data_IF_906436466787
#
_entry.id   IF_906436466787
#
_cell.length_a   1.000
_cell.length_b   1.000
_cell.length_c   1.000
_cell.angle_alpha   90.00
_cell.angle_beta   90.00
_cell.angle_gamma   90.00
#
_symmetry.space_group_name_H-M   'P 1'
#
loop_
_entity.id
_entity.type
_entity.pdbx_description
1 polymer ?
#
# COMPACT_ATOMS: atom_id res chain seq x y z
N UNK A 1 -48.20 -25.78 -27.46
CA UNK A 1 -49.37 -25.53 -28.36
C UNK A 1 -50.02 -23.98 -27.92
N UNK A 2 -50.29 -23.25 -28.51
CA UNK A 2 -50.75 -21.80 -28.51
C UNK A 2 -52.04 -21.46 -28.17
N UNK A 3 -52.44 -20.84 -27.01
CA UNK A 3 -53.00 -19.58 -27.14
C UNK A 3 -53.03 -18.01 -26.24
N UNK A 4 -52.47 -17.50 -26.77
CA UNK A 4 -52.69 -15.56 -26.08
C UNK A 4 -53.86 -15.74 -26.44
N UNK A 5 -54.36 -14.69 -25.09
CA UNK A 5 -55.34 -14.43 -25.27
C UNK A 5 -55.03 -12.75 -24.28
N UNK A 6 -55.19 -11.81 -24.62
CA UNK A 6 -55.19 -10.38 -24.07
C UNK A 6 -56.43 -9.50 -23.70
N UNK A 7 -56.38 -8.65 -22.84
CA UNK A 7 -57.70 -8.23 -22.16
C UNK A 7 -56.85 -6.96 -21.70
N UNK A 8 -56.32 -5.71 -21.82
CA UNK A 8 -56.14 -4.34 -21.12
C UNK A 8 -57.72 -4.21 -20.97
N UNK A 9 -57.81 -3.48 -19.71
CA UNK A 9 -58.95 -2.54 -19.35
C UNK A 9 -58.30 -1.96 -18.20
N UNK A 10 -58.33 -0.58 -18.47
CA UNK A 10 -58.04 0.44 -17.33
C UNK A 10 -58.07 0.31 -15.60
N UNK A 11 -57.58 1.29 -14.95
CA UNK A 11 -58.44 1.20 -13.34
C UNK A 11 -57.33 1.91 -12.27
N UNK A 12 -57.44 3.07 -12.28
CA UNK A 12 -56.52 3.23 -10.92
C UNK A 12 -56.88 3.56 -10.30
N UNK A 13 -56.20 3.23 -8.65
CA UNK A 13 -56.56 3.92 -7.13
C UNK A 13 -55.39 4.26 -6.47
N UNK A 14 -55.98 5.37 -6.40
CA UNK A 14 -54.06 6.29 -5.65
C UNK A 14 -54.42 5.74 -3.83
N UNK A 15 -53.42 5.73 -3.53
CA UNK A 15 -53.10 5.24 -2.24
C UNK A 15 -51.96 6.52 -1.65
N UNK A 16 -53.07 7.59 -1.29
CA UNK A 16 -51.55 8.70 -0.63
C UNK A 16 -51.00 7.53 0.90
N UNK A 17 -50.05 7.53 0.74
CA UNK A 17 -49.18 6.96 2.02
C UNK A 17 -48.36 8.92 2.58
N UNK A 18 -49.03 9.18 3.74
CA UNK A 18 -48.52 10.24 4.26
C UNK A 18 -47.41 9.31 5.17
N UNK A 19 -46.26 10.29 4.98
CA UNK A 19 -45.39 10.33 5.57
C UNK A 19 -45.15 11.09 6.55
N UNK A 20 -45.13 10.23 7.94
CA UNK A 20 -44.99 11.09 9.11
C UNK A 20 -43.23 11.63 9.53
N UNK A 21 -42.84 12.45 9.09
CA UNK A 21 -41.74 13.50 9.26
C UNK A 21 -41.55 13.87 11.13
N UNK A 22 -40.82 12.50 11.61
CA UNK A 22 -40.66 12.81 13.06
C UNK A 22 -38.85 13.08 13.41
N UNK A 23 -39.10 14.89 13.71
CA UNK A 23 -37.91 15.41 13.97
C UNK A 23 -37.15 15.14 14.82
N UNK A 24 -36.03 14.38 15.08
CA UNK A 24 -34.89 14.30 16.37
C UNK A 24 -33.56 15.52 16.16
N UNK A 25 -34.21 17.05 16.90
CA UNK A 25 -33.04 17.47 16.88
C UNK A 25 -31.46 17.11 17.84
N UNK A 26 -30.61 17.19 16.74
CA UNK A 26 -29.27 16.71 17.52
C UNK A 26 -28.78 17.62 17.94
N UNK A 27 -28.44 18.00 19.48
CA UNK A 27 -27.50 19.28 19.91
C UNK A 27 -26.33 18.78 20.05
N UNK A 28 -25.79 19.84 19.95
CA UNK A 28 -24.17 19.99 19.23
C UNK A 28 -23.60 20.36 21.05
N UNK A 29 -22.38 19.86 21.64
CA UNK A 29 -21.77 20.14 22.22
C UNK A 29 -20.45 21.46 22.02
N UNK A 30 -20.66 22.50 22.93
CA UNK A 30 -20.08 23.45 22.68
C UNK A 30 -18.43 23.76 22.79
N UNK A 31 -17.49 24.39 22.15
CA UNK A 31 -16.03 24.01 22.07
C UNK A 31 -15.45 24.88 23.43
N UNK A 32 -14.29 24.79 24.21
CA UNK A 32 -13.79 25.43 25.36
C UNK A 32 -12.46 25.92 24.44
N UNK A 33 -12.04 27.33 24.49
CA UNK A 33 -10.81 28.07 23.88
C UNK A 33 -9.69 27.34 24.83
N UNK A 34 -8.68 27.21 23.82
CA UNK A 34 -7.28 26.95 23.94
C UNK A 34 -6.64 28.24 25.08
N UNK A 35 -5.67 27.74 26.22
CA UNK A 35 -4.73 28.50 27.05
C UNK A 35 -3.41 28.84 26.51
N UNK A 36 -2.80 29.53 26.52
CA UNK A 36 -1.92 30.13 26.20
C UNK A 36 -0.61 30.46 27.19
N UNK A 37 0.13 30.14 27.94
CA UNK A 37 0.77 31.10 28.33
C UNK A 37 2.20 30.75 28.32
N UNK A 38 3.03 31.87 27.73
CA UNK A 38 4.31 31.90 27.58
C UNK A 38 4.93 32.07 28.76
N UNK A 39 6.72 32.11 28.95
CA UNK A 39 7.62 32.35 29.55
C UNK A 39 8.85 32.25 28.72
N UNK A 40 9.40 32.43 28.28
CA UNK A 40 11.11 33.40 28.12
C UNK A 40 12.15 32.80 29.33
N UNK A 41 13.24 32.49 29.01
CA UNK A 41 14.46 32.84 29.57
C UNK A 41 15.15 32.14 28.93
N UNK A 42 15.92 33.38 28.79
CA UNK A 42 17.24 33.49 27.72
C UNK A 42 18.36 32.80 29.05
N UNK A 43 19.45 32.52 28.45
CA UNK A 43 20.86 32.90 29.70
C UNK A 43 21.97 32.38 28.68
N UNK A 44 22.84 33.65 28.76
CA UNK A 44 24.23 33.60 27.99
C UNK A 44 25.10 32.98 29.08
N UNK A 45 26.18 32.24 28.39
CA UNK A 45 27.63 33.00 28.85
C UNK A 45 28.49 31.20 28.53
N UNK A 46 29.91 31.16 27.34
CA UNK A 46 31.04 31.92 27.74
C UNK A 46 31.79 31.33 28.74
N UNK A 47 32.97 30.87 28.27
CA UNK A 47 34.15 31.21 27.75
C UNK A 47 35.29 30.40 28.15
N UNK A 48 36.40 30.32 27.57
CA UNK A 48 37.62 29.96 27.26
C UNK A 48 38.61 29.54 28.65
N UNK A 49 39.77 28.79 28.64
CA UNK A 49 40.76 28.86 27.16
C UNK A 49 41.91 27.87 28.56
N UNK A 50 43.11 27.41 27.35
CA UNK A 50 44.21 27.44 28.10
C UNK A 50 45.12 26.07 28.76
N UNK A 51 45.58 25.51 27.95
CA UNK A 51 47.29 24.77 28.00
C UNK A 51 48.29 25.38 28.31
N UNK A 52 49.33 24.75 29.30
CA UNK A 52 50.18 24.74 28.52
C UNK A 52 51.65 23.53 28.74
N UNK A 53 51.95 23.26 27.81
CA UNK A 53 53.78 22.35 27.81
C UNK A 53 54.47 22.01 28.99
N UNK A 54 55.33 20.67 28.75
CA UNK A 54 56.42 20.63 29.24
C UNK A 54 57.07 19.23 28.59
N UNK A 55 58.20 19.34 28.49
CA UNK A 55 58.86 18.43 27.36
C UNK A 55 59.49 17.24 28.19
N UNK A 56 59.88 16.12 27.08
CA UNK A 56 60.91 14.94 27.32
C UNK A 56 61.41 14.51 28.19
N UNK A 57 61.64 13.05 28.21
CA UNK A 57 63.14 12.16 27.78
C UNK A 57 62.79 10.62 27.47
N UNK A 58 62.98 9.65 26.36
CA UNK A 58 64.04 8.30 26.67
C UNK A 58 63.37 6.93 26.88
N UNK A 59 62.75 6.40 26.15
CA UNK A 59 63.80 5.26 26.31
C UNK A 59 63.27 3.50 26.76
N UNK A 60 62.61 2.79 25.99
CA UNK A 60 62.79 1.74 25.22
C UNK A 60 62.24 0.58 26.13
N UNK A 61 61.76 -0.21 24.87
CA UNK A 61 61.28 -1.66 25.62
C UNK A 61 60.08 -2.01 26.22
N UNK A 62 58.84 -2.01 25.31
CA UNK A 62 58.12 -3.94 25.33
C UNK A 62 57.20 -3.97 24.61
N UNK A 63 57.29 -4.78 23.08
CA UNK A 63 56.06 -5.05 22.52
C UNK A 63 55.54 -6.22 23.37
N UNK A 64 54.35 -6.10 23.09
CA UNK A 64 53.05 -7.72 23.37
C UNK A 64 52.40 -7.16 24.45
N UNK A 65 51.32 -6.45 23.90
CA UNK A 65 49.54 -6.13 24.48
C UNK A 65 48.81 -5.57 23.92
N UNK A 66 48.87 -5.89 22.83
CA UNK A 66 48.19 -5.54 21.97
C UNK A 66 47.82 -6.70 20.18
N UNK A 67 47.34 -7.43 21.03
CA UNK A 67 46.60 -8.13 20.14
C UNK A 67 45.03 -9.23 20.67
N UNK A 68 44.18 -8.58 20.98
CA UNK A 68 43.03 -9.88 21.68
C UNK A 68 41.98 -8.35 21.72
N UNK A 69 41.83 -7.52 20.43
CA UNK A 69 40.90 -7.15 19.90
C UNK A 69 40.45 -6.70 19.05
N UNK A 70 40.50 -7.79 17.66
CA UNK A 70 39.82 -8.05 16.55
C UNK A 70 39.29 -8.93 16.59
N UNK A 71 38.77 -10.14 17.35
CA UNK A 71 37.88 -10.95 16.93
C UNK A 71 37.03 -11.21 17.89
N UNK A 72 35.59 -10.54 17.02
CA UNK A 72 34.79 -10.36 18.40
C UNK A 72 33.43 -9.25 17.44
N UNK A 73 33.11 -8.93 16.32
CA UNK A 73 31.90 -9.00 15.42
C UNK A 73 31.82 -9.12 14.06
N UNK A 74 32.06 -10.56 14.18
CA UNK A 74 31.46 -11.19 12.73
C UNK A 74 29.47 -10.45 12.94
N UNK A 75 29.62 -9.28 12.20
CA UNK A 75 28.41 -9.19 11.74
C UNK A 75 27.51 -10.35 11.06
N UNK A 76 26.92 -11.28 11.97
CA UNK A 76 25.71 -12.10 10.88
C UNK A 76 25.57 -11.92 9.61
N UNK A 77 26.51 -12.34 8.50
CA UNK A 77 26.13 -12.29 7.10
C UNK A 77 24.48 -12.39 6.98
N UNK A 78 24.17 -11.17 6.80
CA UNK A 78 22.42 -11.29 6.33
C UNK A 78 22.06 -11.66 4.96
N UNK A 79 21.82 -12.57 5.08
CA UNK A 79 21.66 -13.25 3.13
C UNK A 79 20.50 -12.52 2.54
N UNK A 80 21.39 -12.43 1.28
CA UNK A 80 20.92 -11.50 0.66
C UNK A 80 19.29 -11.79 -0.34
N UNK A 81 18.18 -11.07 -0.56
CA UNK A 81 17.27 -11.32 -1.31
C UNK A 81 17.19 -12.16 -2.67
N UNK A 82 16.50 -12.81 -2.54
CA UNK A 82 16.10 -13.50 -3.74
C UNK A 82 15.59 -13.71 -4.62
N UNK A 83 15.61 -13.87 -6.22
CA UNK A 83 14.27 -14.23 -7.16
C UNK A 83 14.04 -15.75 -7.29
N UNK A 84 13.44 -16.58 -6.65
CA UNK A 84 13.25 -18.09 -6.72
C UNK A 84 12.34 -18.02 -8.05
N UNK A 85 12.13 -17.08 -8.77
CA UNK A 85 11.18 -17.61 -9.86
C UNK A 85 9.62 -17.81 -9.23
N UNK A 86 8.53 -16.97 -10.19
CA UNK A 86 7.47 -17.15 -9.75
C UNK A 86 6.74 -18.33 -9.85
N UNK A 87 6.00 -18.43 -8.60
CA UNK A 87 5.11 -19.79 -8.47
C UNK A 87 3.59 -19.39 -9.33
N UNK A 88 2.63 -20.71 -9.59
CA UNK A 88 1.63 -20.02 -10.33
C UNK A 88 0.64 -19.01 -9.43
N UNK A 89 0.27 -18.43 -10.03
CA UNK A 89 -0.86 -16.99 -9.37
C UNK A 89 -0.42 -15.66 -8.42
N UNK A 90 1.04 -16.19 -8.46
CA UNK A 90 2.33 -15.02 -7.68
C UNK A 90 3.17 -14.40 -8.63
N UNK A 91 2.83 -12.92 -8.37
CA UNK A 91 4.07 -12.01 -9.22
C UNK A 91 5.15 -12.04 -8.37
N UNK A 92 6.30 -11.45 -9.05
CA UNK A 92 7.42 -10.82 -8.51
C UNK A 92 8.04 -11.38 -6.96
N UNK A 93 8.10 -12.47 -6.84
CA UNK A 93 8.21 -13.11 -5.64
C UNK A 93 9.88 -12.99 -5.73
N UNK A 94 9.67 -12.77 -4.16
CA UNK A 94 11.18 -11.95 -3.61
C UNK A 94 11.02 -12.87 -2.24
N UNK A 95 12.02 -13.73 -2.03
CA UNK A 95 12.52 -14.21 -1.19
C UNK A 95 13.77 -13.54 -0.22
N UNK A 96 13.34 -13.01 0.72
CA UNK A 96 14.04 -12.09 1.76
C UNK A 96 14.82 -13.02 2.87
N UNK A 97 14.44 -13.67 3.42
CA UNK A 97 14.80 -14.59 4.51
C UNK A 97 14.31 -15.90 4.31
N UNK A 98 14.21 -17.24 4.67
CA UNK A 98 13.61 -18.40 5.29
C UNK A 98 12.05 -17.93 5.68
N UNK A 99 12.08 -17.28 6.29
CA UNK A 99 10.77 -16.87 6.90
C UNK A 99 9.92 -15.69 6.40
N UNK A 100 10.59 -15.02 5.62
CA UNK A 100 10.06 -13.84 5.14
C UNK A 100 10.05 -13.98 3.67
N UNK A 101 8.66 -14.07 2.94
CA UNK A 101 8.63 -13.57 1.56
C UNK A 101 7.73 -12.41 1.66
N UNK A 102 8.23 -11.70 -0.13
CA UNK A 102 7.29 -10.32 -0.38
C UNK A 102 6.81 -10.84 -2.32
N UNK A 103 5.62 -10.37 -2.68
CA UNK A 103 5.02 -10.47 -4.09
C UNK A 103 4.14 -9.69 -4.44
N UNK A 104 3.59 -9.95 -5.15
CA UNK A 104 1.84 -9.59 -5.76
C UNK A 104 0.50 -10.02 -4.87
N UNK A 105 -0.69 -9.60 -5.21
CA UNK A 105 -1.44 -10.02 -4.28
C UNK A 105 -1.94 -11.92 -4.90
N UNK A 106 -2.20 -12.35 -4.45
CA UNK A 106 -2.84 -13.79 -4.49
C UNK A 106 -4.10 -13.89 -5.01
N UNK A 107 -3.98 -13.72 -6.65
CA UNK A 107 -4.75 -14.06 -7.63
C UNK A 107 -5.78 -15.41 -7.63
N UNK A 108 -7.02 -15.63 -7.43
CA UNK A 108 -7.34 -17.03 -7.22
C UNK A 108 -6.88 -18.09 -6.30
N UNK A 109 -7.39 -19.63 -6.43
CA UNK A 109 -7.36 -20.38 -5.54
C UNK A 109 -5.58 -21.25 -5.95
N UNK A 110 -5.20 -21.02 -6.93
CA UNK A 110 -4.02 -22.00 -7.47
C UNK A 110 -2.94 -20.67 -6.80
N UNK A 111 -3.09 -19.46 -6.41
CA UNK A 111 -1.99 -18.53 -5.71
C UNK A 111 -2.36 -19.04 -4.24
N UNK A 112 -3.19 -19.03 -3.62
CA UNK A 112 -3.21 -19.22 -2.08
C UNK A 112 -2.13 -20.82 -1.60
N UNK A 113 -2.77 -21.94 -3.25
CA UNK A 113 -2.23 -23.22 -2.64
C UNK A 113 -1.20 -23.23 -3.25
N UNK A 114 -0.28 -22.64 -4.17
CA UNK A 114 1.27 -22.09 -4.00
C UNK A 114 1.86 -21.17 -3.06
N UNK A 115 0.98 -20.70 -2.47
CA UNK A 115 1.46 -20.03 -0.71
C UNK A 115 2.06 -20.99 0.05
N UNK A 116 0.84 -22.00 0.57
CA UNK A 116 0.96 -22.98 1.31
C UNK A 116 1.81 -23.88 0.99
N UNK A 117 1.97 -24.55 -0.75
CA UNK A 117 3.38 -25.27 -0.79
C UNK A 117 4.71 -24.33 -0.09
N UNK A 118 4.64 -22.97 -0.56
CA UNK A 118 5.92 -22.59 -0.07
C UNK A 118 5.98 -22.83 1.06
N UNK A 119 4.80 -23.01 2.45
CA UNK A 119 5.13 -23.08 3.10
C UNK A 119 4.58 -22.14 4.30
N UNK A 120 4.42 -20.72 3.48
CA UNK A 120 3.60 -19.86 4.36
C UNK A 120 2.55 -20.22 5.09
N UNK A 121 2.87 -19.11 6.39
CA UNK A 121 1.32 -19.90 7.44
C UNK A 121 0.47 -18.57 7.67
N UNK A 122 1.08 -17.05 7.44
CA UNK A 122 0.15 -16.20 7.09
C UNK A 122 0.75 -15.09 5.88
N UNK A 123 -0.39 -14.83 5.49
CA UNK A 123 -0.32 -13.23 4.39
C UNK A 123 -0.60 -12.00 5.20
N UNK A 124 0.08 -11.28 4.71
CA UNK A 124 -0.07 -9.86 5.21
C UNK A 124 0.32 -9.22 3.63
N UNK A 125 -1.36 -8.24 3.55
CA UNK A 125 -1.27 -7.28 2.67
C UNK A 125 -1.43 -6.14 3.37
N UNK A 126 -0.98 -5.24 2.57
CA UNK A 126 -0.19 -3.75 2.64
C UNK A 126 -1.05 -2.37 1.76
N UNK A 127 -1.94 -3.79 1.28
CA UNK A 127 -3.00 -2.76 -0.01
C UNK A 127 -3.62 -2.03 0.67
N UNK A 128 -4.77 -1.20 0.30
CA UNK A 128 -5.93 -0.40 0.36
C UNK A 128 -6.79 -1.02 0.25
N UNK A 129 -7.19 -2.37 -0.90
CA UNK A 129 -7.70 -3.03 -0.97
C UNK A 129 -8.48 -4.36 0.32
N UNK A 130 -9.71 -4.43 0.69
CA UNK A 130 -10.08 -6.00 1.33
C UNK A 130 -9.19 -7.06 1.04
N UNK A 131 -8.74 -7.90 1.75
CA UNK A 131 -8.15 -8.98 1.76
C UNK A 131 -9.38 -10.37 1.32
N UNK A 132 -8.99 -11.30 0.49
CA UNK A 132 -9.90 -12.31 0.56
C UNK A 132 -9.70 -13.55 1.28
N UNK A 133 -10.47 -13.35 2.36
CA UNK A 133 -10.21 -14.27 4.14
C UNK A 133 -10.53 -15.51 3.61
N UNK A 134 -11.73 -15.66 3.11
CA UNK A 134 -12.70 -17.18 2.65
C UNK A 134 -11.53 -18.48 1.62
N UNK A 135 -10.48 -17.21 0.31
CA UNK A 135 -10.01 -18.13 -0.10
C UNK A 135 -8.73 -18.55 0.91
N UNK A 136 -8.08 -17.26 1.38
CA UNK A 136 -6.81 -17.95 2.61
C UNK A 136 -7.25 -19.30 3.61
N UNK A 137 -8.53 -18.54 4.48
CA UNK A 137 -9.16 -20.09 5.47
C UNK A 137 -9.08 -21.49 4.42
N UNK A 138 -9.94 -21.51 3.90
CA UNK A 138 -9.88 -22.79 2.63
C UNK A 138 -8.21 -23.51 2.52
N UNK A 139 -7.17 -22.58 2.52
CA UNK A 139 -5.79 -23.22 2.53
C UNK A 139 -5.33 -22.97 3.84
N UNK A 140 -6.02 -22.62 5.07
CA UNK A 140 -4.96 -22.81 6.16
C UNK A 140 -4.07 -21.58 6.67
N UNK A 141 -4.51 -20.56 5.57
CA UNK A 141 -3.38 -19.55 6.15
C UNK A 141 -4.26 -18.45 6.61
N UNK A 142 -3.88 -17.93 7.50
CA UNK A 142 -3.86 -16.55 8.47
C UNK A 142 -3.81 -15.27 7.17
N UNK A 143 -4.99 -14.75 7.90
CA UNK A 143 -4.28 -13.20 6.92
C UNK A 143 -4.53 -12.32 7.72
N UNK A 144 -3.42 -11.39 7.91
CA UNK A 144 -3.37 -10.06 8.38
C UNK A 144 -3.05 -8.84 7.58
N UNK A 145 -3.88 -7.48 7.61
CA UNK A 145 -4.29 -6.45 6.87
C UNK A 145 -3.74 -5.30 7.73
N UNK A 146 -2.69 -4.98 6.97
CA UNK A 146 -1.55 -3.55 7.34
C UNK A 146 -1.47 -2.64 6.42
N UNK A 147 -2.68 -1.60 5.88
CA UNK A 147 -2.37 -0.69 4.72
C UNK A 147 -1.61 0.62 4.82
N UNK A 148 -0.41 0.40 3.91
CA UNK A 148 -0.02 1.69 3.60
C UNK A 148 0.09 2.54 2.72
N UNK A 149 0.98 3.67 2.21
CA UNK A 149 0.87 4.35 0.99
C UNK A 149 1.82 4.20 0.64
N UNK A 150 1.51 4.75 -0.55
CA UNK A 150 3.10 4.98 -1.60
C UNK A 150 3.89 6.27 -1.01
N UNK A 151 3.31 6.77 0.16
CA UNK A 151 4.35 7.78 0.34
C UNK A 151 4.94 7.33 1.60
N UNK A 152 5.17 6.14 2.35
CA UNK A 152 5.70 6.35 3.28
C UNK A 152 5.05 4.43 4.51
N UNK A 153 5.44 4.39 5.38
CA UNK A 153 5.58 3.19 6.55
C UNK A 153 5.26 4.12 7.38
N UNK A 154 3.92 4.10 8.26
CA UNK A 154 3.88 5.43 9.08
C UNK A 154 3.91 4.51 10.78
N UNK A 155 4.11 5.52 11.96
CA UNK A 155 4.58 4.62 12.91
C UNK A 155 4.07 3.25 13.19
N UNK A 156 2.73 3.13 13.31
CA UNK A 156 1.70 2.00 13.90
C UNK A 156 1.38 0.98 12.80
N UNK A 157 1.71 1.59 11.26
CA UNK A 157 1.68 -0.25 10.55
C UNK A 157 3.12 -0.52 10.74
N UNK A 158 4.83 0.37 11.01
CA UNK A 158 5.74 -0.46 11.57
C UNK A 158 5.84 -1.26 12.74
N UNK A 159 4.76 -0.81 13.69
CA UNK A 159 5.00 -1.24 14.72
C UNK A 159 3.80 -2.26 14.62
N UNK A 160 2.68 -3.01 13.64
CA UNK A 160 2.05 -4.04 13.43
C UNK A 160 3.06 -4.92 12.38
N UNK A 161 3.87 -4.49 11.36
CA UNK A 161 4.67 -5.01 11.52
C UNK A 161 5.84 -5.76 11.97
N UNK A 162 6.35 -4.88 12.57
CA UNK A 162 7.15 -5.92 14.01
C UNK A 162 6.15 -6.79 14.81
N UNK A 163 5.31 -6.62 15.19
CA UNK A 163 4.48 -7.64 15.47
C UNK A 163 4.51 -8.75 15.07
N UNK A 164 3.81 -8.52 13.76
CA UNK A 164 3.55 -9.88 12.85
C UNK A 164 4.86 -10.74 13.03
N UNK A 165 5.90 -9.93 12.73
CA UNK A 165 7.05 -10.32 12.17
C UNK A 165 7.78 -11.55 13.34
N UNK A 166 7.49 -10.58 14.94
CA UNK A 166 7.74 -11.60 16.31
C UNK A 166 6.36 -12.53 16.43
N UNK A 167 5.64 -12.39 16.23
CA UNK A 167 4.36 -13.61 16.63
C UNK A 167 4.05 -14.62 15.61
N UNK A 168 4.82 -14.55 14.38
CA UNK A 168 4.19 -15.26 13.10
C UNK A 168 4.59 -16.88 13.55
N UNK A 169 4.24 -17.95 13.63
CA UNK A 169 3.84 -19.10 13.74
C UNK A 169 4.57 -19.70 11.88
N UNK A 170 5.55 -19.60 11.85
CA UNK A 170 6.04 -19.85 10.52
C UNK A 170 5.78 -19.11 9.74
N UNK A 171 6.57 -19.10 7.96
CA UNK A 171 6.95 -18.19 6.91
C UNK A 171 6.06 -16.58 7.06
N UNK A 172 6.15 -15.96 6.55
CA UNK A 172 5.24 -14.51 6.18
C UNK A 172 5.56 -14.49 5.02
N UNK A 173 4.20 -14.20 4.08
CA UNK A 173 3.87 -13.65 2.85
C UNK A 173 3.68 -12.63 2.35
N UNK A 174 4.03 -11.18 2.86
CA UNK A 174 3.95 -10.05 2.72
C UNK A 174 3.86 -8.99 0.92
N UNK A 175 2.57 -8.83 0.93
CA UNK A 175 2.03 -8.15 -0.56
C UNK A 175 1.68 -6.70 -0.72
N UNK A 176 1.67 -6.24 -1.62
CA UNK A 176 0.92 -5.22 -2.25
C UNK A 176 -0.23 -5.79 -4.04
N UNK A 177 -0.74 -4.93 -4.16
CA UNK A 177 -1.01 -5.42 -5.76
C UNK A 177 -0.32 -5.73 -6.15
N UNK A 178 0.89 -5.14 -7.17
CA UNK A 178 1.93 -5.63 -8.23
C UNK A 178 3.13 -5.77 -7.52
N UNK A 179 3.15 -6.08 -5.89
CA UNK A 179 4.46 -6.94 -5.01
C UNK A 179 5.46 -5.93 -5.83
N UNK A 180 5.77 -5.02 -6.36
CA UNK A 180 6.95 -4.30 -6.14
C UNK A 180 7.20 -2.80 -5.53
N UNK A 181 6.66 -2.59 -5.02
CA UNK A 181 6.82 -0.85 -3.63
C UNK A 181 6.53 -1.41 -2.80
N UNK A 182 4.80 -0.82 -2.14
CA UNK A 182 4.54 -1.60 -0.96
C UNK A 182 5.00 -2.20 -0.13
N UNK A 183 4.66 -3.62 -0.77
CA UNK A 183 4.99 -5.05 -0.36
C UNK A 183 6.00 -4.95 0.06
N UNK A 184 7.50 -5.14 -0.78
CA UNK A 184 8.84 -5.44 -0.41
C UNK A 184 9.29 -4.17 0.53
N UNK A 185 8.61 -2.73 0.98
CA UNK A 185 9.28 -1.70 1.79
C UNK A 185 8.81 -2.42 3.12
N UNK A 186 7.46 -2.50 3.28
CA UNK A 186 6.52 -3.44 4.27
C UNK A 186 7.48 -4.52 4.47
N UNK A 187 7.67 -5.99 3.81
CA UNK A 187 8.81 -7.10 4.17
C UNK A 187 10.45 -6.42 4.66
N UNK A 188 10.90 -5.20 4.13
CA UNK A 188 12.37 -4.40 4.72
C UNK A 188 12.03 -4.45 6.19
N UNK A 189 11.12 -3.85 6.29
CA UNK A 189 10.74 -3.07 7.63
C UNK A 189 10.09 -4.43 8.42
N UNK A 190 9.30 -5.55 8.34
CA UNK A 190 9.28 -6.48 8.88
C UNK A 190 10.78 -7.59 9.22
N UNK A 191 11.34 -8.02 8.39
CA UNK A 191 12.76 -8.11 8.54
C UNK A 191 13.50 -7.81 9.18
N UNK A 192 13.67 -6.91 9.28
CA UNK A 192 14.53 -5.42 10.26
C UNK A 192 14.18 -5.46 11.56
N UNK A 193 12.80 -5.94 12.22
CA UNK A 193 12.12 -5.90 13.16
C UNK A 193 12.17 -7.44 13.61
N UNK A 194 12.77 -8.75 12.63
CA UNK A 194 12.91 -10.12 13.04
C UNK A 194 14.40 -10.29 13.17
N UNK A 195 15.05 -9.75 12.34
CA UNK A 195 16.93 -10.09 12.34
C UNK A 195 17.53 -9.38 12.54
N UNK A 196 17.16 -7.45 12.71
CA UNK A 196 18.13 -6.75 13.76
C UNK A 196 19.05 -6.12 12.73
N UNK A 197 18.49 -6.44 10.81
CA UNK A 197 19.47 -5.33 9.53
C UNK A 197 19.09 -4.46 9.80
N UNK A 198 20.33 -3.30 9.45
CA UNK A 198 20.49 -2.27 8.94
C UNK A 198 19.26 -1.38 8.15
N UNK A 199 19.29 -0.47 8.14
CA UNK A 199 18.48 -0.01 6.78
C UNK A 199 19.13 -0.26 5.67
N UNK A 200 20.32 -0.04 5.17
CA UNK A 200 20.92 0.19 4.17
C UNK A 200 20.97 -1.36 3.74
N UNK A 201 20.85 -2.57 4.76
CA UNK A 201 20.72 -3.87 4.34
C UNK A 201 19.22 -3.89 3.71
N UNK A 202 18.42 -3.49 4.01
CA UNK A 202 16.60 -3.51 4.05
C UNK A 202 16.57 -3.14 3.13
N UNK A 203 17.37 -1.93 2.37
CA UNK A 203 16.99 -0.90 1.13
C UNK A 203 17.09 -1.89 -0.04
N UNK A 204 18.52 -3.18 0.10
CA UNK A 204 18.58 -4.32 -0.63
C UNK A 204 17.47 -4.89 -1.58
N UNK A 205 16.54 -4.93 -0.35
CA UNK A 205 15.20 -5.65 -0.61
C UNK A 205 14.51 -5.06 -1.69
N UNK A 206 14.27 -3.32 -1.23
CA UNK A 206 13.25 -2.67 -2.60
C UNK A 206 14.51 -2.79 -3.54
N UNK A 207 15.37 -2.54 -3.25
CA UNK A 207 16.61 -2.73 -5.39
C UNK A 207 16.71 -4.42 -5.46
N UNK A 208 16.02 -5.22 -4.91
CA UNK A 208 16.00 -7.06 -5.46
C UNK A 208 14.56 -7.02 -6.21
N UNK A 209 13.35 -6.11 -5.85
CA UNK A 209 12.22 -6.28 -5.77
C UNK A 209 11.85 -5.14 -7.19
N UNK A 210 12.54 -4.41 -7.07
CA UNK A 210 12.50 -3.23 -8.26
C UNK A 210 11.98 -2.19 -7.93
N UNK A 211 11.96 -1.81 -6.44
CA UNK A 211 10.82 -0.31 -6.41
C UNK A 211 11.61 0.81 -7.11
N UNK A 212 10.63 1.49 -7.08
CA UNK A 212 10.60 2.78 -8.13
C UNK A 212 11.30 3.80 -7.25
N UNK A 213 12.28 5.00 -7.84
CA UNK A 213 12.95 5.45 -6.98
C UNK A 213 12.13 6.86 -6.84
N UNK A 214 10.83 7.03 -7.69
CA UNK A 214 10.05 7.99 -7.52
C UNK A 214 9.30 7.71 -5.49
N UNK A 215 9.23 6.74 -5.17
CA UNK A 215 8.55 6.86 -3.97
C UNK A 215 9.20 7.00 -3.13
N UNK A 216 9.96 8.02 -2.86
CA UNK A 216 11.30 8.51 -2.10
C UNK A 216 10.93 8.64 -0.76
N UNK A 217 9.48 8.59 -0.12
CA UNK A 217 9.09 8.16 1.08
C UNK A 217 9.02 6.54 1.55
N UNK A 218 8.87 5.83 0.38
CA UNK A 218 9.06 4.27 1.03
C UNK A 218 10.49 3.70 1.36
N UNK A 219 11.67 4.61 0.41
CA UNK A 219 12.45 4.75 0.92
C UNK A 219 13.54 4.99 1.87
N UNK A 220 12.76 6.49 2.38
CA UNK A 220 13.29 7.00 3.32
C UNK A 220 13.04 6.15 4.53
N UNK A 221 12.10 5.96 4.77
CA UNK A 221 10.94 4.97 5.97
C UNK A 221 11.82 3.64 6.20
N UNK A 222 12.36 3.14 5.25
CA UNK A 222 12.88 1.89 5.48
C UNK A 222 13.97 1.97 5.76
N UNK A 223 15.30 2.93 5.11
CA UNK A 223 16.62 3.20 5.57
C UNK A 223 16.48 3.16 7.38
N UNK A 224 15.34 3.97 7.74
CA UNK A 224 15.10 5.47 9.09
C UNK A 224 14.62 4.31 9.89
N UNK A 225 14.03 3.24 9.68
CA UNK A 225 13.56 2.47 10.26
C UNK A 225 13.82 2.14 11.47
N UNK A 226 13.55 1.98 12.82
CA UNK A 226 14.20 1.68 14.05
C UNK A 226 12.83 0.70 14.31
N UNK A 227 12.96 -0.90 15.07
CA UNK A 227 12.68 -1.82 15.28
C UNK A 227 11.73 -0.88 16.84
N UNK A 228 10.82 -1.45 16.87
CA UNK A 228 10.31 -1.03 18.64
C UNK A 228 10.78 -1.98 19.34
N UNK A 229 11.02 -1.31 20.77
CA UNK A 229 11.57 -1.99 21.78
C UNK A 229 10.78 -3.46 22.16
N UNK A 230 11.50 -4.64 22.91
CA UNK A 230 10.93 -5.45 22.90
C UNK A 230 9.64 -5.61 24.07
N UNK A 231 9.62 -4.74 24.73
CA UNK A 231 8.77 -4.18 25.96
C UNK A 231 7.65 -3.03 25.39
N UNK A 232 7.68 -2.48 23.97
CA UNK A 232 6.50 -1.30 23.67
C UNK A 232 5.80 -2.31 23.48
N UNK A 233 4.05 -1.35 23.74
CA UNK A 233 3.22 -1.97 23.49
C UNK A 233 2.55 -1.65 21.97
N UNK A 234 2.47 -3.01 21.21
CA UNK A 234 1.98 -3.53 19.77
C UNK A 234 0.88 -3.17 18.79
N UNK A 235 0.28 -2.60 17.67
CA UNK A 235 -1.19 -2.57 17.91
C UNK A 235 -1.57 -3.79 17.52
N UNK A 236 -3.17 -3.75 17.55
CA UNK A 236 -3.38 -5.61 17.28
C UNK A 236 -3.69 -6.01 15.71
N UNK A 237 -3.08 -6.91 15.66
CA UNK A 237 -3.51 -7.35 14.62
C UNK A 237 -4.99 -7.90 14.10
N UNK A 238 -5.07 -7.19 12.97
CA UNK A 238 -6.80 -7.42 12.63
C UNK A 238 -6.85 -8.27 11.21
N UNK A 239 -7.74 -8.76 10.98
CA UNK A 239 -8.19 -9.66 9.46
C UNK A 239 -8.40 -8.25 8.26
N UNK A 240 -8.95 -7.61 8.92
CA UNK A 240 -9.68 -6.52 7.75
C UNK A 240 -9.26 -4.82 8.52
N UNK A 241 -8.41 -4.43 7.96
CA UNK A 241 -7.92 -2.63 8.81
C UNK A 241 -9.21 -1.99 8.03
N UNK A 242 -9.45 -1.23 8.93
CA UNK A 242 -10.48 0.73 8.37
C UNK A 242 -9.27 1.01 7.19
N UNK A 243 -9.70 1.54 6.15
CA UNK A 243 -9.35 2.31 5.14
C UNK A 243 -10.57 3.36 4.47
N UNK A 244 -9.35 4.63 4.82
CA UNK A 244 -10.22 5.74 4.39
C UNK A 244 -10.79 5.27 2.89
N UNK A 245 -11.68 6.18 2.60
CA UNK A 245 -13.24 5.31 1.72
C UNK A 245 -12.35 5.68 0.35
N UNK A 246 -10.95 6.74 0.44
CA UNK A 246 -10.61 7.54 -1.01
C UNK A 246 -9.28 6.50 -1.41
N UNK A 247 -8.73 6.36 -0.87
CA UNK A 247 -7.53 5.14 -0.91
C UNK A 247 -7.99 3.99 -1.62
N UNK A 248 -9.17 3.23 -0.19
CA UNK A 248 -9.84 2.20 -1.02
C UNK A 248 -10.67 2.49 -2.40
N UNK A 249 -11.21 3.43 -2.41
CA UNK A 249 -11.80 3.47 -3.70
C UNK A 249 -10.65 3.75 -4.80
N UNK A 250 -9.92 3.88 -4.79
CA UNK A 250 -8.42 4.10 -5.77
C UNK A 250 -8.05 2.81 -5.73
N UNK A 251 -7.71 2.04 -4.99
CA UNK A 251 -7.27 0.72 -5.09
C UNK A 251 -8.31 -0.47 -5.78
N UNK A 252 -9.31 -0.45 -5.80
CA UNK A 252 -10.64 -0.46 -6.61
C UNK A 252 -10.31 -0.52 -8.41
N UNK A 253 -10.55 0.96 -8.21
CA UNK A 253 -10.17 1.34 -10.04
C UNK A 253 -9.21 1.39 -10.00
N UNK A 254 -7.39 1.08 -9.64
CA UNK A 254 -6.37 0.37 -9.82
C UNK A 254 -6.33 -0.82 -10.77
N UNK A 255 -6.85 -2.02 -10.12
CA UNK A 255 -7.70 -3.27 -10.91
C UNK A 255 -8.12 -2.86 -11.67
N UNK A 256 -9.38 -2.07 -11.93
CA UNK A 256 -10.13 -1.90 -13.52
C UNK A 256 -9.26 -1.16 -14.49
N UNK A 257 -8.17 -0.22 -13.92
CA UNK A 257 -7.34 0.42 -14.77
C UNK A 257 -6.17 -1.01 -15.16
N UNK A 258 -5.81 -1.88 -14.82
CA UNK A 258 -5.37 -3.02 -15.30
C UNK A 258 -6.17 -3.96 -15.81
N UNK A 259 -7.29 -4.33 -15.76
CA UNK A 259 -7.66 -5.27 -16.81
C UNK A 259 -8.24 -4.43 -18.24
N UNK A 260 -8.09 -2.83 -18.38
CA UNK A 260 -7.81 -1.82 -19.40
C UNK A 260 -6.58 -2.00 -19.79
N UNK A 261 -5.25 -2.40 -19.39
CA UNK A 261 -4.25 -2.37 -20.22
C UNK A 261 -4.47 -4.30 -20.74
N UNK A 262 -4.76 -5.20 -20.11
CA UNK A 262 -5.37 -6.49 -20.79
C UNK A 262 -5.95 -6.24 -22.02
N UNK A 263 -7.06 -5.44 -22.17
CA UNK A 263 -7.76 -5.13 -22.96
C UNK A 263 -7.09 -5.09 -24.50
N UNK A 264 -6.36 -3.37 -23.84
CA UNK A 264 -5.82 -2.70 -24.81
C UNK A 264 -4.37 -3.82 -25.78
N UNK A 265 -4.11 -4.27 -25.14
CA UNK A 265 -3.20 -5.37 -25.63
C UNK A 265 -3.29 -6.66 -26.49
N UNK A 266 -5.02 -6.75 -26.35
CA UNK A 266 -6.03 -7.39 -27.12
C UNK A 266 -6.79 -6.76 -27.97
N UNK A 267 -5.96 -5.46 -28.64
CA UNK A 267 -6.82 -4.51 -29.44
C UNK A 267 -7.91 -4.20 -28.64
N UNK A 268 -8.43 -4.12 -27.80
CA UNK A 268 -9.39 -3.17 -27.11
C UNK A 268 -10.54 -4.67 -27.16
N UNK A 269 -10.09 -6.03 -27.70
CA UNK A 269 -10.97 -6.77 -27.49
C UNK A 269 -10.76 -7.61 -25.98
N UNK A 270 -12.36 -8.30 -25.82
CA UNK A 270 -12.32 -9.47 -24.63
C UNK A 270 -10.53 -10.39 -24.40
N UNK A 271 -9.76 -10.43 -23.76
CA UNK A 271 -9.01 -10.85 -23.96
C UNK A 271 -9.20 -12.51 -23.44
N UNK A 272 -8.68 -13.47 -24.48
CA UNK A 272 -8.72 -14.61 -24.78
C UNK A 272 -8.33 -15.57 -23.00
N UNK A 273 -7.45 -15.31 -22.08
CA UNK A 273 -7.35 -16.17 -21.13
C UNK A 273 -8.43 -15.01 -20.07
N UNK A 274 -8.93 -13.71 -20.09
CA UNK A 274 -9.91 -13.22 -19.45
C UNK A 274 -11.27 -13.05 -20.20
N UNK A 275 -11.92 -14.24 -20.46
CA UNK A 275 -13.08 -14.12 -20.98
C UNK A 275 -14.40 -13.32 -20.47
N UNK A 276 -14.25 -12.92 -19.42
CA UNK A 276 -15.02 -12.29 -18.08
C UNK A 276 -14.58 -10.91 -18.26
N UNK A 277 -13.88 -9.83 -19.17
CA UNK A 277 -13.33 -8.74 -19.21
C UNK A 277 -14.15 -8.22 -20.62
N UNK A 278 -14.84 -7.51 -20.46
CA UNK A 278 -15.79 -6.28 -21.22
C UNK A 278 -14.70 -5.16 -21.43
N UNK A 279 -14.47 -4.48 -22.35
CA UNK A 279 -13.43 -3.43 -22.54
C UNK A 279 -14.35 -2.11 -21.92
N UNK A 280 -15.57 -2.10 -22.49
CA UNK A 280 -16.59 -0.74 -22.43
C UNK A 280 -16.75 -0.84 -20.54
N UNK A 281 -17.25 -2.01 -19.87
CA UNK A 281 -17.68 -2.09 -18.96
C UNK A 281 -16.09 -1.71 -18.14
N UNK A 282 -14.85 -2.32 -18.46
CA UNK A 282 -13.84 -1.89 -17.39
C UNK A 282 -13.30 -0.57 -17.56
N UNK A 283 -13.48 0.04 -18.23
CA UNK A 283 -13.70 1.77 -18.57
C UNK A 283 -14.99 2.49 -17.74
N UNK A 284 -16.25 2.06 -18.13
CA UNK A 284 -17.36 2.33 -17.23
C UNK A 284 -16.95 2.47 -15.52
N UNK A 285 -16.37 1.25 -15.22
CA UNK A 285 -16.02 1.31 -13.46
C UNK A 285 -14.77 1.99 -13.17
N UNK A 286 -13.70 2.43 -13.99
CA UNK A 286 -12.93 3.31 -13.88
C UNK A 286 -13.47 5.03 -13.92
N UNK A 287 -14.27 5.32 -14.80
CA UNK A 287 -15.12 6.22 -14.84
C UNK A 287 -16.33 6.47 -13.51
N UNK A 288 -16.45 5.77 -13.05
CA UNK A 288 -17.54 5.77 -12.00
C UNK A 288 -17.01 5.62 -10.69
N UNK A 289 -15.73 5.05 -10.97
CA UNK A 289 -14.70 4.85 -9.41
C UNK A 289 -14.21 6.40 -9.73
N UNK A 290 -13.96 6.71 -10.28
CA UNK A 290 -13.74 8.84 -10.46
C UNK A 290 -14.63 9.84 -9.91
N UNK A 291 -15.58 9.51 -10.89
CA UNK A 291 -16.83 10.55 -10.46
C UNK A 291 -17.41 10.43 -9.05
N UNK A 292 -17.20 9.34 -8.51
CA UNK A 292 -18.14 9.01 -7.39
C UNK A 292 -16.64 9.24 -6.31
N UNK A 293 -15.33 9.41 -6.50
CA UNK A 293 -14.31 9.60 -5.64
C UNK A 293 -14.41 11.36 -5.46
N UNK A 294 -14.64 11.67 -6.76
CA UNK A 294 -14.49 13.20 -6.76
C UNK A 294 -15.76 14.27 -5.73
N UNK A 295 -17.20 13.34 -5.81
CA UNK A 295 -18.47 13.81 -4.95
C UNK A 295 -18.00 13.47 -3.74
N UNK A 296 -16.69 13.06 -2.66
CA UNK A 296 -16.39 12.86 -1.39
C UNK A 296 -15.22 13.63 -1.20
N UNK A 297 -14.70 14.61 -1.66
CA UNK A 297 -13.90 15.85 -1.78
C UNK A 297 -14.41 16.83 -1.22
N UNK A 298 -13.79 17.51 -0.29
CA UNK A 298 -14.26 18.28 0.58
C UNK A 298 -13.29 19.64 0.35
N UNK A 299 -13.40 20.46 1.57
CA UNK A 299 -12.87 22.07 1.72
C UNK A 299 -11.43 21.50 2.00
N UNK A 300 -10.91 19.83 2.73
CA UNK A 300 -9.62 20.10 2.86
C UNK A 300 -8.67 19.40 1.84
N UNK A 301 -9.03 19.80 0.65
CA UNK A 301 -8.75 18.74 -0.55
C UNK A 301 -8.73 20.40 -1.65
N UNK A 302 -7.66 20.92 -2.02
CA UNK A 302 -6.73 21.86 -2.76
C UNK A 302 -7.67 21.57 -3.84
N UNK A 303 -8.25 22.67 -4.60
CA UNK A 303 -8.62 23.20 -5.93
C UNK A 303 -7.80 22.32 -7.08
N UNK A 304 -6.69 22.03 -6.84
CA UNK A 304 -5.69 21.94 -7.79
C UNK A 304 -5.46 20.38 -8.31
N UNK A 305 -5.55 19.51 -6.91
CA UNK A 305 -6.34 18.04 -7.07
C UNK A 305 -7.53 18.01 -7.23
N UNK A 306 -8.57 19.03 -6.93
CA UNK A 306 -10.17 18.41 -7.40
C UNK A 306 -10.04 18.98 -8.86
N UNK A 307 -9.24 19.83 -9.45
CA UNK A 307 -8.61 20.00 -11.12
C UNK A 307 -8.30 19.08 -12.06
N UNK A 308 -7.12 18.24 -11.18
CA UNK A 308 -6.54 17.35 -11.56
C UNK A 308 -7.63 15.87 -11.43
N UNK A 309 -8.27 15.86 -10.93
CA UNK A 309 -9.45 14.78 -10.54
C UNK A 309 -10.40 14.56 -11.32
N UNK A 310 -10.99 16.05 -11.84
CA UNK A 310 -11.40 16.22 -12.71
C UNK A 310 -11.37 15.62 -14.21
N UNK A 311 -10.52 15.99 -14.31
CA UNK A 311 -9.97 15.99 -15.71
C UNK A 311 -9.56 14.58 -15.92
N UNK A 312 -8.90 13.88 -15.19
CA UNK A 312 -9.05 12.43 -15.05
C UNK A 312 -10.60 11.71 -15.14
N UNK A 313 -11.15 12.28 -14.88
CA UNK A 313 -13.05 11.83 -15.35
C UNK A 313 -13.55 11.83 -16.86
N UNK A 314 -12.72 13.22 -16.82
CA UNK A 314 -13.43 13.57 -18.37
C UNK A 314 -12.71 12.49 -19.21
N UNK A 315 -11.35 12.80 -19.32
CA UNK A 315 -10.94 11.53 -19.99
C UNK A 315 -11.42 9.64 -19.78
N UNK A 316 -11.39 9.64 -18.57
CA UNK A 316 -12.35 7.92 -18.33
C UNK A 316 -13.40 8.23 -19.00
N UNK A 317 -14.44 9.14 -19.18
CA UNK A 317 -15.78 9.11 -19.93
C UNK A 317 -15.80 8.93 -21.00
N UNK A 318 -14.68 10.12 -21.79
CA UNK A 318 -14.66 9.70 -23.15
C UNK A 318 -13.95 8.64 -23.99
N UNK A 319 -13.30 7.69 -23.06
CA UNK A 319 -12.56 6.10 -23.45
C UNK A 319 -14.02 5.41 -23.36
N UNK A 320 -14.58 5.66 -22.31
CA UNK A 320 -15.72 4.73 -22.04
C UNK A 320 -17.12 4.71 -23.07
N UNK A 321 -16.93 6.06 -23.60
CA UNK A 321 -18.03 6.55 -24.39
C UNK A 321 -17.58 5.57 -25.85
N UNK A 322 -16.51 5.82 -26.10
CA UNK A 322 -15.87 5.59 -27.32
C UNK A 322 -15.70 4.01 -27.37
N UNK A 323 -15.36 3.31 -26.54
CA UNK A 323 -15.72 1.39 -26.16
C UNK A 323 -16.70 1.44 -26.38
N UNK A 324 -18.17 1.96 -25.89
CA UNK A 324 -18.99 1.54 -25.56
C UNK A 324 -19.89 1.79 -27.05
N UNK A 325 -19.14 2.62 -27.98
CA UNK A 325 -19.92 2.89 -29.39
C UNK A 325 -19.23 1.56 -30.35
N UNK A 326 -18.29 0.91 -29.91
CA UNK A 326 -17.22 -0.38 -30.27
C UNK A 326 -16.59 0.57 -31.14
N UNK A 327 -16.24 2.04 -31.26
CA UNK A 327 -15.05 2.47 -32.08
C UNK A 327 -13.85 2.30 -31.03
N UNK A 328 -13.01 1.87 -31.79
CA UNK A 328 -11.33 1.19 -31.23
C UNK A 328 -10.36 2.25 -31.45
N UNK A 329 -10.40 2.87 -32.53
CA UNK A 329 -9.38 3.90 -32.97
C UNK A 329 -8.75 4.59 -32.35
N UNK A 330 -9.66 5.51 -31.74
CA UNK A 330 -8.68 6.46 -30.64
C UNK A 330 -8.52 6.09 -28.83
N UNK A 331 -8.74 4.74 -28.66
CA UNK A 331 -9.09 4.33 -27.54
C UNK A 331 -7.57 3.73 -26.84
N UNK A 332 -6.81 3.81 -27.65
CA UNK A 332 -5.43 3.71 -27.12
C UNK A 332 -4.83 5.02 -26.98
N UNK A 333 -5.17 5.99 -27.67
CA UNK A 333 -4.24 7.49 -27.34
C UNK A 333 -5.20 8.10 -26.43
N UNK A 334 -6.53 7.78 -26.30
CA UNK A 334 -7.53 8.30 -24.81
C UNK A 334 -6.85 7.69 -23.23
N UNK A 335 -6.89 6.07 -23.52
CA UNK A 335 -6.25 5.23 -22.87
C UNK A 335 -4.81 6.12 -21.86
N UNK A 336 -3.74 6.61 -23.12
CA UNK A 336 -2.69 6.74 -22.71
C UNK A 336 -2.87 8.21 -22.11
N UNK A 337 -3.96 8.96 -22.75
CA UNK A 337 -4.00 10.25 -22.17
C UNK A 337 -4.42 10.25 -20.46
N UNK A 338 -5.46 9.26 -20.36
CA UNK A 338 -5.67 9.09 -19.02
C UNK A 338 -4.80 8.79 -18.25
N UNK A 339 -3.83 7.64 -18.45
CA UNK A 339 -2.49 7.29 -17.60
C UNK A 339 -1.74 8.24 -17.30
N UNK A 340 -1.39 8.75 -18.27
CA UNK A 340 -0.62 10.01 -18.00
C UNK A 340 -1.11 11.25 -16.62
N UNK A 341 -2.62 11.33 -16.92
CA UNK A 341 -3.39 12.13 -16.03
C UNK A 341 -3.26 11.78 -14.38
N UNK A 342 -3.19 10.43 -14.51
CA UNK A 342 -3.52 9.47 -13.29
C UNK A 342 -1.99 9.80 -12.69
N UNK A 343 -1.15 9.41 -13.74
CA UNK A 343 -0.12 9.47 -13.42
C UNK A 343 0.74 11.25 -12.94
N UNK A 344 0.10 11.72 -13.26
CA UNK A 344 0.78 13.18 -13.00
C UNK A 344 0.13 13.54 -11.56
N UNK A 345 -1.01 13.45 -11.43
CA UNK A 345 -1.86 13.75 -10.18
C UNK A 345 -1.39 12.47 -8.87
N UNK A 346 -0.77 11.43 -9.00
CA UNK A 346 -0.09 10.74 -8.05
C UNK A 346 1.17 10.61 -7.60
N UNK A 347 1.73 11.78 -8.45
CA UNK A 347 3.61 12.10 -8.90
C UNK A 347 3.17 13.22 -7.41
N UNK A 348 1.76 14.07 -7.38
CA UNK A 348 1.92 15.29 -6.54
C UNK A 348 1.45 14.87 -5.27
N UNK A 349 0.41 13.77 -5.02
CA UNK A 349 -0.37 13.76 -4.15
C UNK A 349 -0.55 12.51 -3.02
N UNK A 350 0.22 11.46 -4.31
CA UNK A 350 0.64 9.84 -3.60
C UNK A 350 1.26 9.44 -3.25
N UNK A 351 2.59 9.98 -3.93
CA UNK A 351 4.09 9.28 -3.85
C UNK A 351 4.68 10.03 -2.75
N UNK A 352 4.33 10.89 -2.25
CA UNK A 352 5.19 11.85 -1.38
C UNK A 352 4.76 12.20 -0.08
#
# INVERSE_FOLDING_TARGET
>A
MVRLIFISVLGGFAASLVLLVGGCEVRTPKARPAVNSATDVSNQNGSQATAPAGAETAGTDSADEQTLSAAGRAENAVAAPTKPGDPAGIHNLVRISDHIYSGSEPHGEVAFESLAKLGVKTIVSVDGARPDLEAAKRHGLRYVHIPIGYNGIHAEAGKALARVAREADGPLYIHCHHGQHRGPAAAAVACMAADGRSGAQASEILKAAGTGDQYTGLWRDVENYQPPGPNEALPELVEVAEVDSFPAAMAKLDRHFDNLKLCQKSDWQTPADHPDLDPAQEALLVWEGLKESARHLNEQHSDEFKSMLGESTILAEQLQQTLSADNRDPATEQFSALEKSCKSCHGKYRNQ
#
